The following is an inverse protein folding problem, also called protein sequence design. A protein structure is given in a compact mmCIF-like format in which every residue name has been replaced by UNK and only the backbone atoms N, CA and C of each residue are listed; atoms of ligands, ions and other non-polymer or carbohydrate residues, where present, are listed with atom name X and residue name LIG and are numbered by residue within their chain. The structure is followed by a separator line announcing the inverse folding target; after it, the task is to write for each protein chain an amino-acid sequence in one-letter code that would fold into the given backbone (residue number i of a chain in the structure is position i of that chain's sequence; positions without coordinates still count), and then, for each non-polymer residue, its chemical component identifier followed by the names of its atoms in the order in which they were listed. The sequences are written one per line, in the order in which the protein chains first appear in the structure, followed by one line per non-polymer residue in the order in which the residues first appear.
data_IF_346781240239
#
_entry.id   IF_346781240239
#
_cell.length_a   1.000
_cell.length_b   1.000
_cell.length_c   1.000
_cell.angle_alpha   90.00
_cell.angle_beta   90.00
_cell.angle_gamma   90.00
#
_symmetry.space_group_name_H-M   'P 1'
#
loop_
_entity.id
_entity.type
_entity.pdbx_description
1 polymer ?
#
# COMPACT_ATOMS: atom_id res chain seq x y z
N UNK A 1 -11.75 -13.83 -23.15
CA UNK A 1 -10.96 -12.94 -21.95
C UNK A 1 -11.01 -11.44 -22.02
N UNK A 2 -12.14 -10.63 -22.31
CA UNK A 2 -12.40 -8.99 -22.77
C UNK A 2 -12.12 -8.67 -21.63
N UNK A 3 -11.51 -8.19 -21.46
CA UNK A 3 -11.20 -7.17 -20.26
C UNK A 3 -10.19 -5.75 -20.13
N UNK A 4 -9.50 -5.64 -21.26
CA UNK A 4 -8.71 -4.53 -22.00
C UNK A 4 -9.21 -2.63 -22.06
N UNK A 5 -10.89 -2.97 -21.93
CA UNK A 5 -11.54 -2.06 -22.99
C UNK A 5 -12.47 -1.35 -22.32
N UNK A 6 -12.44 -1.33 -21.62
CA UNK A 6 -13.28 -0.67 -20.25
C UNK A 6 -12.94 0.00 -18.83
N UNK A 7 -11.66 -0.80 -18.39
CA UNK A 7 -10.93 0.00 -17.23
C UNK A 7 -10.53 1.60 -16.65
N UNK A 8 -10.91 2.64 -18.12
CA UNK A 8 -10.25 3.84 -17.97
C UNK A 8 -11.43 4.93 -17.12
N UNK A 9 -12.22 4.40 -16.79
CA UNK A 9 -13.24 5.46 -16.43
C UNK A 9 -13.98 4.82 -14.83
N UNK A 10 -13.62 3.89 -13.91
CA UNK A 10 -13.94 3.92 -12.38
C UNK A 10 -12.86 3.77 -11.43
N UNK A 11 -11.44 4.39 -12.05
CA UNK A 11 -10.64 4.35 -10.06
C UNK A 11 -11.92 4.98 -9.13
N UNK A 12 -12.63 4.51 -8.29
CA UNK A 12 -13.10 4.40 -7.39
C UNK A 12 -12.23 4.94 -6.26
N UNK A 13 -11.82 5.89 -6.14
CA UNK A 13 -10.75 6.58 -4.63
C UNK A 13 -11.46 6.02 -4.03
N UNK A 14 -11.10 5.34 -3.06
CA UNK A 14 -11.31 5.28 -1.42
C UNK A 14 -10.12 5.99 -0.43
N UNK A 15 -10.49 6.99 -0.30
CA UNK A 15 -9.52 7.70 0.35
C UNK A 15 -9.85 7.52 1.74
N UNK A 16 -9.21 6.89 3.07
CA UNK A 16 -8.70 6.84 4.47
C UNK A 16 -7.99 7.67 5.04
N UNK A 17 -8.69 8.47 6.20
CA UNK A 17 -7.21 9.47 6.89
C UNK A 17 -7.36 8.66 8.04
N UNK A 18 -6.06 7.90 8.68
CA UNK A 18 -5.94 7.71 10.01
C UNK A 18 -4.97 8.35 10.50
N UNK A 19 -4.59 8.28 11.58
CA UNK A 19 -3.84 8.52 12.38
C UNK A 19 -2.23 7.77 12.45
N UNK A 20 -1.32 7.61 12.56
CA UNK A 20 -0.20 7.23 12.73
C UNK A 20 -0.25 5.64 13.62
N UNK A 21 -1.23 5.24 13.47
CA UNK A 21 -1.47 4.02 14.61
C UNK A 21 -1.22 2.84 13.84
N UNK A 22 -0.49 2.03 14.03
CA UNK A 22 -0.24 0.55 12.90
C UNK A 22 -1.44 -0.13 12.90
N UNK A 23 -2.16 -0.54 14.30
CA UNK A 23 -3.52 -1.18 14.64
C UNK A 23 -4.18 -1.03 13.49
N UNK A 24 -4.84 0.28 13.27
CA UNK A 24 -5.56 1.14 12.54
C UNK A 24 -5.63 1.02 11.28
N UNK A 25 -4.61 1.20 10.67
CA UNK A 25 -3.96 1.47 8.93
C UNK A 25 -3.88 -0.42 8.98
N UNK A 26 -3.57 -1.22 9.21
CA UNK A 26 -3.23 -2.31 8.98
C UNK A 26 -5.01 -2.68 8.68
N UNK A 27 -6.13 -2.87 10.09
CA UNK A 27 -7.35 -2.58 9.88
C UNK A 27 -8.15 -2.41 8.47
N UNK A 28 -7.81 -1.03 8.48
CA UNK A 28 -7.92 -0.30 7.27
C UNK A 28 -7.72 -0.91 5.85
N UNK A 29 -6.01 -1.32 5.53
CA UNK A 29 -5.69 -2.15 4.71
C UNK A 29 -6.98 -3.55 4.38
N UNK A 30 -6.69 -4.23 5.32
CA UNK A 30 -7.77 -5.53 5.40
C UNK A 30 -8.97 -5.07 4.77
N UNK A 31 -9.72 -4.05 5.02
CA UNK A 31 -11.15 -3.52 5.19
C UNK A 31 -11.31 -3.21 3.20
N UNK A 32 -10.40 -2.53 2.93
CA UNK A 32 -10.20 -2.35 1.67
C UNK A 32 -9.64 -3.42 0.31
N UNK A 33 -9.10 -4.00 1.34
CA UNK A 33 -8.49 -5.02 0.08
C UNK A 33 -10.17 -6.66 0.24
N UNK A 34 -10.92 -6.45 1.06
CA UNK A 34 -11.37 -7.75 1.53
C UNK A 34 -12.99 -7.13 0.84
N UNK A 35 -13.40 -5.87 1.42
CA UNK A 35 -14.70 -5.77 1.27
C UNK A 35 -15.01 -4.44 -0.25
N UNK A 36 -13.74 -3.45 -0.47
CA UNK A 36 -13.61 -2.75 -1.37
C UNK A 36 -12.74 -3.73 -2.82
N UNK A 37 -12.30 -4.40 -2.58
CA UNK A 37 -11.54 -5.30 -3.77
C UNK A 37 -10.57 -4.59 -4.81
N UNK A 38 -10.33 -3.62 -3.94
CA UNK A 38 -8.99 -2.30 -4.56
C UNK A 38 -7.79 -3.62 -4.99
N UNK A 39 -7.34 -2.88 -6.40
CA UNK A 39 -6.08 -3.37 -7.23
C UNK A 39 -4.89 -2.63 -6.57
N UNK A 40 -4.92 -1.62 -5.93
CA UNK A 40 -3.56 -1.10 -5.26
C UNK A 40 -4.01 0.03 -4.61
N UNK A 41 -2.93 -0.46 -3.23
CA UNK A 41 -3.30 0.58 -1.72
C UNK A 41 -1.86 1.71 -2.07
N UNK A 42 -2.30 2.98 -1.53
CA UNK A 42 -1.49 4.20 -1.68
C UNK A 42 -1.64 4.65 -0.57
N UNK A 43 -1.34 4.68 0.43
CA UNK A 43 -1.20 5.99 1.22
C UNK A 43 -0.73 5.59 3.12
N UNK A 44 0.44 4.40 3.35
CA UNK A 44 1.05 4.86 4.63
C UNK A 44 2.27 5.41 4.50
N UNK A 45 1.54 6.69 5.66
CA UNK A 45 2.36 7.65 5.56
C UNK A 45 3.48 8.14 6.41
N UNK A 46 3.93 7.13 7.21
CA UNK A 46 5.02 6.46 8.27
C UNK A 46 5.75 5.66 8.02
N UNK A 47 6.63 5.00 8.27
CA UNK A 47 7.78 4.18 8.35
C UNK A 47 7.01 3.02 9.41
N UNK A 48 6.64 2.82 10.32
CA UNK A 48 5.52 1.37 11.32
C UNK A 48 4.99 1.66 10.62
N UNK A 49 3.43 2.11 10.40
CA UNK A 49 2.67 1.65 9.98
C UNK A 49 2.71 0.86 8.08
N UNK A 50 3.73 1.38 8.01
CA UNK A 50 4.10 1.24 6.22
C UNK A 50 4.75 -0.05 5.70
N UNK A 51 5.66 -0.53 6.65
CA UNK A 51 6.40 -1.89 7.02
C UNK A 51 5.18 -2.84 7.36
N UNK A 52 4.52 -2.15 8.12
CA UNK A 52 3.21 -3.15 8.52
C UNK A 52 2.28 -3.57 7.20
N UNK A 53 1.70 -2.78 6.77
CA UNK A 53 0.64 -2.83 5.68
C UNK A 53 1.29 -3.37 4.39
N UNK A 54 3.10 -3.25 4.53
CA UNK A 54 3.84 -3.46 3.57
C UNK A 54 3.66 -5.50 3.38
N UNK A 55 3.85 -6.13 4.98
CA UNK A 55 3.93 -7.29 4.96
C UNK A 55 2.37 -8.00 4.77
N UNK A 56 1.42 -7.18 4.58
CA UNK A 56 -0.56 -7.39 4.64
C UNK A 56 -0.47 -7.57 3.18
N UNK A 57 -0.06 -6.28 2.49
CA UNK A 57 -0.34 -6.47 0.81
C UNK A 57 0.81 -7.16 0.26
N UNK A 58 1.90 -7.81 0.83
CA UNK A 58 2.47 -8.80 0.25
C UNK A 58 1.79 -10.17 0.34
N UNK A 59 1.47 -10.30 1.39
CA UNK A 59 0.33 -11.33 2.00
C UNK A 59 -0.94 -11.53 0.34
N UNK A 60 -1.58 -10.37 0.25
CA UNK A 60 -2.34 -10.65 -0.94
C UNK A 60 -2.16 -10.06 -2.19
N UNK A 61 -0.58 -10.12 -2.62
CA UNK A 61 -0.05 -10.03 -3.39
C UNK A 61 -0.56 -8.57 -4.18
N UNK A 62 -1.03 -7.43 -3.38
CA UNK A 62 -1.46 -6.62 -3.94
C UNK A 62 -0.23 -5.15 -4.14
N UNK A 63 -0.17 -4.14 -5.46
CA UNK A 63 0.74 -3.22 -4.81
C UNK A 63 0.50 -2.73 -3.80
N UNK A 64 1.72 -2.07 -3.38
CA UNK A 64 1.86 -1.02 -2.07
C UNK A 64 2.62 0.21 -2.58
N UNK A 65 2.46 1.12 -2.89
CA UNK A 65 2.85 2.70 -3.25
C UNK A 65 2.47 3.63 -1.54
N UNK A 66 3.96 3.48 -0.76
CA UNK A 66 4.01 4.05 0.39
C UNK A 66 4.03 5.95 -0.62
N UNK A 67 3.05 6.67 0.86
CA UNK A 67 3.08 7.74 0.54
C UNK A 67 3.19 8.86 1.50
N UNK A 68 4.34 10.53 1.39
CA UNK A 68 4.63 11.09 2.31
C UNK A 68 6.02 11.10 3.18
N UNK A 69 6.08 11.20 4.35
CA UNK A 69 7.52 10.48 4.76
C UNK A 69 7.98 9.22 5.75
N UNK A 70 7.73 8.27 4.12
CA UNK A 70 7.79 7.04 4.97
C UNK A 70 9.28 7.06 3.93
N UNK A 71 10.39 6.88 5.04
CA UNK A 71 12.28 6.94 4.55
C UNK A 71 12.45 5.92 4.99
N UNK A 72 11.52 4.63 5.51
CA UNK A 72 11.85 3.01 6.39
C UNK A 72 12.97 2.24 5.40
N UNK A 73 13.76 2.08 5.73
CA UNK A 73 15.14 1.20 4.91
C UNK A 73 14.62 0.14 4.56
N UNK A 74 13.84 -0.59 5.66
CA UNK A 74 13.19 -2.29 6.16
C UNK A 74 12.47 -2.33 4.61
N UNK A 75 11.81 -1.25 4.23
CA UNK A 75 11.46 -1.38 2.73
C UNK A 75 11.75 -1.58 1.54
N UNK A 76 13.29 -0.97 1.62
CA UNK A 76 14.01 -1.19 0.69
C UNK A 76 14.20 -2.90 0.00
N UNK A 77 13.99 -3.93 0.99
CA UNK A 77 13.82 -5.31 0.82
C UNK A 77 13.01 -5.31 0.23
N UNK A 78 13.45 -5.98 -1.72
CA UNK A 78 12.76 -6.44 -1.96
C UNK A 78 12.65 -8.15 -2.32
N UNK A 79 13.28 -8.61 -1.26
CA UNK A 79 13.12 -9.98 -0.60
C UNK A 79 11.93 -10.23 0.13
N UNK A 80 12.10 -9.42 0.99
CA UNK A 80 11.04 -9.12 2.04
C UNK A 80 9.65 -8.29 1.86
N UNK A 81 9.43 -7.40 0.98
CA UNK A 81 8.51 -6.42 0.35
C UNK A 81 8.19 -6.90 -0.87
N UNK A 82 8.14 -7.67 -1.66
CA UNK A 82 7.69 -7.55 -3.11
C UNK A 82 7.07 -6.99 -4.26
N UNK A 83 5.74 -6.48 -3.33
CA UNK A 83 4.77 -5.53 -3.98
C UNK A 83 4.85 -4.68 -3.54
N UNK A 84 5.84 -3.86 -2.47
CA UNK A 84 6.06 -2.49 -2.09
C UNK A 84 6.52 -1.54 -2.68
N UNK A 85 6.56 -0.49 -2.94
CA UNK A 85 7.03 0.53 -3.94
C UNK A 85 7.47 1.37 -3.18
N UNK A 86 8.51 2.02 -2.81
CA UNK A 86 8.22 3.48 -1.62
C UNK A 86 8.81 4.46 -3.16
N UNK A 87 7.51 5.28 -2.59
CA UNK A 87 7.72 6.70 -3.41
C UNK A 87 8.50 7.83 -3.22
N UNK A 88 9.10 7.84 -2.02
CA UNK A 88 9.41 8.18 -1.10
C UNK A 88 11.20 8.44 -1.28
N UNK A 89 12.06 9.65 -1.47
CA UNK A 89 13.94 9.20 -1.32
C UNK A 89 14.23 8.52 -0.08
N UNK A 90 14.99 7.29 -0.11
CA UNK A 90 15.43 6.90 0.96
C UNK A 90 16.60 6.65 0.65
N UNK A 91 17.52 6.70 1.54
CA UNK A 91 19.22 6.45 1.59
C UNK A 91 19.75 5.25 0.71
N UNK A 92 18.94 4.82 0.26
CA UNK A 92 19.46 2.99 -0.49
C UNK A 92 18.53 3.64 -2.27
N UNK A 93 19.20 4.44 -2.85
CA UNK A 93 19.60 4.40 -4.03
C UNK A 93 20.98 3.85 -4.29
#
# INVERSE_FOLDING_TARGET
MVALELSMWLLTQFVRITFSMVMTSIGYAIELIRDFNVDVIIGPTCNVPAIAVAAVTAFYNIPLYTWGFTTANELADTVRFPTCIVLTPNYLT
#
